data_IF_317293155128
#
_entry.id   IF_317293155128
#
_cell.length_a   1.000
_cell.length_b   1.000
_cell.length_c   1.000
_cell.angle_alpha   90.00
_cell.angle_beta   90.00
_cell.angle_gamma   90.00
#
_symmetry.space_group_name_H-M   'P 1'
#
loop_
_entity.id
_entity.type
_entity.pdbx_description
1 polymer ?
#
# COMPACT_ATOMS: atom_id res chain seq x y z
N UNK A 1 -17.26 4.23 -18.32
CA UNK A 1 -17.31 5.55 -17.83
C UNK A 1 -16.38 6.93 -18.96
N UNK A 2 -17.53 7.56 -19.35
CA UNK A 2 -16.79 8.88 -19.72
C UNK A 2 -15.46 9.31 -19.04
N UNK A 3 -14.69 10.08 -19.77
CA UNK A 3 -13.78 11.00 -19.16
C UNK A 3 -13.49 11.94 -18.54
N UNK A 4 -14.55 12.29 -18.66
CA UNK A 4 -15.51 13.88 -17.54
C UNK A 4 -15.46 13.16 -16.39
N UNK A 5 -16.14 11.84 -16.27
CA UNK A 5 -16.88 11.45 -15.19
C UNK A 5 -15.32 10.82 -14.42
N UNK A 6 -14.53 10.17 -15.31
CA UNK A 6 -13.84 9.20 -14.46
C UNK A 6 -12.65 10.48 -13.52
N UNK A 7 -12.39 11.92 -14.33
CA UNK A 7 -12.00 12.75 -14.07
C UNK A 7 -12.52 13.78 -13.04
N UNK A 8 -13.87 13.68 -12.36
CA UNK A 8 -14.68 14.48 -11.85
C UNK A 8 -15.00 13.56 -10.34
N UNK A 9 -15.13 12.06 -10.81
CA UNK A 9 -14.47 11.40 -9.47
C UNK A 9 -13.39 11.09 -8.96
N UNK A 10 -12.21 11.36 -9.98
CA UNK A 10 -10.57 11.14 -9.13
C UNK A 10 -11.07 12.43 -8.19
N UNK A 11 -11.13 13.67 -8.65
CA UNK A 11 -10.97 15.17 -7.86
C UNK A 11 -11.52 14.47 -6.49
N UNK A 12 -12.65 14.15 -6.38
CA UNK A 12 -13.56 13.86 -5.29
C UNK A 12 -13.24 13.13 -4.44
N UNK A 13 -12.82 12.24 -5.08
CA UNK A 13 -11.92 11.07 -4.52
C UNK A 13 -10.53 11.56 -3.90
N UNK A 14 -9.62 12.34 -4.29
CA UNK A 14 -8.20 12.98 -4.05
C UNK A 14 -8.59 14.25 -2.74
N UNK A 15 -10.01 14.67 -3.30
CA UNK A 15 -10.51 15.79 -1.83
C UNK A 15 -10.72 15.27 -0.75
N UNK A 16 -11.40 14.14 -0.71
CA UNK A 16 -11.92 13.62 0.54
C UNK A 16 -10.55 12.79 1.42
N UNK A 17 -9.96 12.16 0.46
CA UNK A 17 -8.51 11.70 1.10
C UNK A 17 -7.71 12.75 1.57
N UNK A 18 -7.74 14.38 0.96
CA UNK A 18 -6.89 15.23 1.45
C UNK A 18 -7.70 15.72 3.06
N UNK A 19 -8.79 15.86 3.23
CA UNK A 19 -9.79 16.49 4.13
C UNK A 19 -9.81 14.77 5.13
N UNK A 20 -9.63 13.91 4.83
CA UNK A 20 -9.44 12.49 5.55
C UNK A 20 -10.91 12.52 6.10
N UNK A 21 -11.73 12.56 4.92
CA UNK A 21 -13.47 11.82 4.93
C UNK A 21 -13.34 10.69 4.78
N UNK A 22 -14.54 10.00 4.72
CA UNK A 22 -14.79 8.45 4.07
C UNK A 22 -15.42 8.96 2.44
N UNK A 23 -15.98 9.96 2.58
CA UNK A 23 -16.51 9.86 1.20
C UNK A 23 -17.78 9.97 1.06
N UNK A 24 -18.67 10.53 0.22
CA UNK A 24 -19.97 9.65 -0.18
C UNK A 24 -19.90 8.89 -2.04
N UNK A 25 -18.85 9.00 -2.19
CA UNK A 25 -19.13 8.88 -3.66
C UNK A 25 -19.22 7.17 -4.25
N UNK A 26 -18.92 6.30 -3.77
CA UNK A 26 -19.35 4.97 -3.66
C UNK A 26 -20.39 4.42 -2.93
N UNK A 27 -21.44 5.38 -3.55
CA UNK A 27 -22.74 5.18 -3.67
C UNK A 27 -23.31 4.04 -4.70
N UNK A 28 -24.80 4.20 -4.49
CA UNK A 28 -25.31 3.88 -6.03
C UNK A 28 -24.38 2.84 -7.30
N UNK A 29 -23.77 4.09 -7.86
CA UNK A 29 -22.92 4.21 -8.98
C UNK A 29 -21.75 3.07 -8.77
N UNK A 30 -21.65 2.73 -7.78
CA UNK A 30 -20.16 1.96 -7.67
C UNK A 30 -20.35 0.29 -8.15
N UNK A 31 -22.04 -0.05 -7.90
CA UNK A 31 -21.88 -1.28 -8.75
C UNK A 31 -22.20 -1.30 -10.19
N UNK A 32 -21.87 -0.16 -10.79
CA UNK A 32 -21.99 -0.28 -12.18
C UNK A 32 -20.48 -0.13 -12.39
N UNK A 33 -19.76 0.27 -11.81
CA UNK A 33 -17.86 0.49 -11.68
C UNK A 33 -16.90 -1.37 -12.26
N UNK A 34 -16.50 -0.85 -13.43
CA UNK A 34 -15.26 -1.52 -14.08
C UNK A 34 -14.17 -1.81 -13.24
N UNK A 35 -13.54 -2.70 -12.93
CA UNK A 35 -11.97 -2.89 -12.44
C UNK A 35 -11.70 -1.78 -13.37
N UNK A 36 -11.45 -1.90 -14.75
CA UNK A 36 -10.74 -1.05 -15.93
C UNK A 36 -10.94 0.71 -15.54
N UNK A 37 -12.29 0.91 -14.70
CA UNK A 37 -12.81 2.23 -14.74
C UNK A 37 -12.45 2.71 -13.48
N UNK A 38 -11.73 1.77 -12.32
CA UNK A 38 -11.29 1.93 -10.89
C UNK A 38 -9.82 2.25 -11.16
N UNK A 39 -9.22 1.72 -11.82
CA UNK A 39 -8.04 2.29 -12.57
C UNK A 39 -8.06 3.05 -13.64
N UNK A 40 -8.60 3.43 -14.13
CA UNK A 40 -8.74 4.72 -14.54
C UNK A 40 -8.72 6.08 -13.73
N UNK A 41 -9.76 5.57 -12.95
CA UNK A 41 -10.12 6.64 -11.57
C UNK A 41 -8.64 6.95 -10.56
N UNK A 42 -8.19 5.84 -10.05
CA UNK A 42 -6.63 5.73 -9.47
C UNK A 42 -5.77 6.30 -10.36
N UNK A 43 -5.60 6.08 -11.76
CA UNK A 43 -4.62 6.69 -12.64
C UNK A 43 -5.04 7.97 -12.92
N UNK A 44 -5.36 9.03 -12.67
CA UNK A 44 -6.43 9.99 -13.26
C UNK A 44 -6.11 10.82 -11.52
N UNK A 45 -6.11 10.53 -10.48
CA UNK A 45 -5.89 10.83 -9.19
C UNK A 45 -4.17 10.52 -9.19
N UNK A 46 -3.22 9.77 -9.64
CA UNK A 46 -1.49 9.96 -9.96
C UNK A 46 -1.33 11.08 -10.68
N UNK A 47 -2.26 11.89 -11.58
CA UNK A 47 -1.72 12.56 -12.72
C UNK A 47 -2.21 14.00 -12.12
N UNK A 48 -3.37 13.85 -11.20
CA UNK A 48 -3.47 15.52 -10.34
C UNK A 48 -2.76 15.24 -9.51
N UNK A 49 -2.34 14.45 -8.80
CA UNK A 49 -1.51 14.34 -7.69
C UNK A 49 0.49 14.99 -7.61
N UNK A 50 0.44 14.51 -9.54
CA UNK A 50 2.09 14.70 -9.75
C UNK A 50 1.59 16.29 -10.59
N UNK A 51 0.59 16.57 -11.02
CA UNK A 51 0.23 18.13 -11.84
C UNK A 51 0.36 18.89 -10.43
N UNK A 52 0.26 18.28 -9.12
CA UNK A 52 -0.17 19.51 -7.95
C UNK A 52 1.47 19.27 -7.23
N UNK A 53 2.73 18.79 -8.19
CA UNK A 53 3.94 18.87 -7.91
C UNK A 53 4.06 17.80 -6.41
N UNK A 54 3.04 16.84 -6.23
CA UNK A 54 3.50 15.88 -5.50
C UNK A 54 4.59 14.60 -6.00
N UNK A 55 5.46 14.06 -5.35
CA UNK A 55 6.12 13.16 -6.60
C UNK A 55 6.03 11.23 -5.96
N UNK A 56 5.81 10.59 -7.03
CA UNK A 56 5.74 9.47 -6.84
C UNK A 56 6.84 8.60 -6.56
N UNK A 57 6.88 8.28 -5.61
CA UNK A 57 7.43 7.41 -4.92
C UNK A 57 8.19 6.10 -5.21
N UNK A 58 6.57 4.94 -5.96
CA UNK A 58 7.12 3.56 -6.60
C UNK A 58 5.61 3.04 -6.16
N UNK A 59 5.32 2.00 -5.91
CA UNK A 59 3.52 1.18 -5.96
C UNK A 59 3.80 0.46 -4.85
N UNK A 60 2.24 0.17 -4.65
CA UNK A 60 2.34 -0.82 -3.40
C UNK A 60 1.60 -2.43 -4.65
N UNK A 61 1.95 -3.35 -3.90
CA UNK A 61 1.54 -4.82 -4.15
C UNK A 61 0.27 -4.61 -3.19
N UNK A 62 -1.04 -4.86 -3.48
CA UNK A 62 -2.11 -5.23 -2.69
C UNK A 62 -2.83 -6.65 -2.74
N UNK A 63 -3.92 -6.80 -2.22
CA UNK A 63 -4.70 -8.04 -2.49
C UNK A 63 -4.17 -9.31 -2.60
N UNK A 64 -3.10 -9.80 -2.19
CA UNK A 64 -2.04 -10.24 -2.45
C UNK A 64 -2.16 -12.06 -1.49
N UNK A 65 -3.23 -12.39 -0.86
CA UNK A 65 -3.68 -13.13 0.02
C UNK A 65 -4.66 -14.25 -0.85
N UNK A 66 -4.79 -15.82 -0.51
CA UNK A 66 -5.76 -16.43 -1.32
C UNK A 66 -7.17 -16.08 -1.12
N UNK A 67 -7.84 -15.77 0.62
CA UNK A 67 -8.64 -15.39 1.76
C UNK A 67 -9.05 -14.46 0.63
N UNK A 68 -8.26 -12.78 -0.04
CA UNK A 68 -8.75 -11.96 -0.43
C UNK A 68 -8.80 -12.09 -1.76
N UNK A 69 -8.23 -12.94 -2.56
CA UNK A 69 -8.49 -13.56 -3.80
C UNK A 69 -9.67 -14.54 -4.09
N UNK A 70 -10.46 -14.90 -2.98
CA UNK A 70 -11.76 -15.42 -2.56
C UNK A 70 -13.15 -14.53 -2.61
N UNK A 71 -12.35 -12.99 -1.78
CA UNK A 71 -13.63 -13.04 -1.02
C UNK A 71 -13.76 -11.66 -2.82
N UNK A 72 -12.80 -11.53 -3.09
CA UNK A 72 -12.90 -10.46 -4.20
C UNK A 72 -13.44 -11.10 -5.55
N UNK A 73 -13.08 -12.26 -5.90
CA UNK A 73 -13.41 -13.18 -6.77
C UNK A 73 -12.39 -12.66 -7.91
N UNK A 74 -11.66 -12.47 -7.47
CA UNK A 74 -10.01 -11.90 -8.24
C UNK A 74 -9.15 -13.04 -8.07
N UNK A 75 -7.94 -13.08 -9.13
CA UNK A 75 -7.34 -13.70 -9.53
C UNK A 75 -6.15 -13.95 -9.70
N UNK A 76 -5.41 -12.49 -8.52
CA UNK A 76 -4.16 -11.89 -8.54
C UNK A 76 -4.22 -10.72 -7.71
N UNK A 77 -3.29 -10.09 -7.23
CA UNK A 77 -3.04 -9.12 -6.74
C UNK A 77 -3.74 -7.99 -7.39
N UNK A 78 -3.88 -6.67 -6.89
CA UNK A 78 -4.01 -5.54 -7.39
C UNK A 78 -2.55 -4.51 -6.87
N UNK A 79 -2.36 -3.07 -8.10
CA UNK A 79 -1.15 -2.25 -7.15
C UNK A 79 -1.81 -0.24 -7.22
N UNK A 80 -1.24 -0.12 -6.44
CA UNK A 80 -1.41 1.31 -6.27
C UNK A 80 -0.59 1.95 -6.52
N UNK A 81 -0.28 3.75 -5.67
CA UNK A 81 0.84 4.34 -6.02
C UNK A 81 1.23 4.84 -4.47
N UNK A 82 2.55 4.71 -4.45
CA UNK A 82 3.19 5.40 -3.72
C UNK A 82 3.69 6.60 -3.28
N UNK A 83 3.97 8.01 -2.63
CA UNK A 83 3.82 9.24 -3.01
C UNK A 83 4.93 9.33 -1.39
N UNK A 84 6.18 10.55 -1.95
CA UNK A 84 7.43 10.61 -1.59
C UNK A 84 6.69 10.90 0.08
N UNK A 85 5.93 12.33 -0.07
CA UNK A 85 5.44 12.62 1.03
C UNK A 85 5.02 12.32 2.34
N UNK A 86 4.57 10.70 1.84
CA UNK A 86 3.90 9.64 2.37
C UNK A 86 4.96 8.68 3.14
N UNK A 87 5.95 8.81 2.45
CA UNK A 87 6.56 7.95 3.79
C UNK A 87 7.41 8.69 4.62
N UNK A 88 7.24 8.18 5.95
CA UNK A 88 7.95 8.76 7.29
C UNK A 88 9.17 7.99 7.58
N UNK A 89 10.23 8.85 8.54
CA UNK A 89 11.15 7.54 9.30
C UNK A 89 10.64 6.92 10.21
N UNK A 90 11.28 5.58 10.44
CA UNK A 90 11.02 5.08 11.90
C UNK A 90 11.11 5.73 12.83
N UNK A 91 10.15 5.73 13.97
CA UNK A 91 10.48 6.54 15.46
C UNK A 91 9.11 7.77 14.76
N UNK A 92 8.58 8.38 13.57
CA UNK A 92 7.80 9.33 13.60
C UNK A 92 6.57 8.93 14.48
N UNK A 93 5.66 9.53 15.02
CA UNK A 93 4.41 9.51 15.95
C UNK A 93 3.55 9.95 14.64
N UNK A 94 2.90 8.53 14.35
CA UNK A 94 1.93 8.85 13.28
C UNK A 94 0.28 9.44 13.89
N UNK A 95 0.07 10.67 13.57
CA UNK A 95 -1.32 11.38 14.32
C UNK A 95 -2.10 11.21 13.47
N UNK A 96 -2.87 10.44 14.49
CA UNK A 96 -4.60 9.91 14.34
C UNK A 96 -5.47 10.37 13.09
N UNK A 97 -5.31 11.59 13.69
CA UNK A 97 -6.25 12.70 13.22
C UNK A 97 -6.19 12.48 11.39
N UNK A 98 -4.60 12.41 10.96
CA UNK A 98 -4.07 12.24 9.60
C UNK A 98 -4.81 11.24 8.41
N UNK A 99 -5.59 10.06 9.18
CA UNK A 99 -5.87 8.70 8.71
C UNK A 99 -8.23 8.92 9.15
N UNK A 100 -8.04 8.27 7.98
CA UNK A 100 -9.15 7.84 8.61
C UNK A 100 -9.85 6.43 8.54
N UNK A 101 -9.29 5.65 9.75
CA UNK A 101 -9.41 4.10 10.01
C UNK A 101 -7.68 3.97 9.83
N UNK A 102 -7.05 4.61 10.80
CA UNK A 102 -5.70 4.09 10.66
C UNK A 102 -5.71 2.43 10.59
N UNK A 103 -5.29 1.73 9.65
CA UNK A 103 -4.85 0.25 9.60
C UNK A 103 -3.72 -0.02 9.12
N UNK A 104 -2.34 -0.91 9.80
CA UNK A 104 -1.24 -1.60 9.41
C UNK A 104 -0.86 -2.77 8.80
N UNK A 105 0.62 -2.61 8.50
CA UNK A 105 0.52 -4.32 7.90
C UNK A 105 2.14 -3.82 7.87
N UNK A 106 2.60 -5.09 8.76
CA UNK A 106 4.14 -5.74 8.76
C UNK A 106 4.34 -5.97 7.16
N UNK A 107 5.60 -5.52 6.23
CA UNK A 107 5.88 -6.09 5.06
C UNK A 107 7.12 -5.54 5.16
N UNK A 108 7.21 -6.35 3.42
CA UNK A 108 9.06 -6.43 2.71
C UNK A 108 8.76 -5.04 1.26
N UNK A 109 9.34 -4.35 1.41
CA UNK A 109 9.88 -2.91 0.68
C UNK A 109 10.83 -3.14 -0.47
N UNK A 110 11.18 -3.20 -1.56
CA UNK A 110 12.14 -3.27 -2.75
C UNK A 110 12.54 -1.89 -2.92
N UNK A 111 14.00 -1.66 -3.05
CA UNK A 111 13.71 -0.75 -3.92
C UNK A 111 14.43 -0.85 -4.75
N UNK A 112 14.76 -0.14 -6.22
CA UNK A 112 15.50 -0.64 -7.22
C UNK A 112 16.72 0.16 -7.51
N UNK A 113 17.06 -0.38 -8.56
CA UNK A 113 18.92 0.33 -8.37
C UNK A 113 18.28 0.54 -10.27
N UNK A 114 19.19 1.24 -11.14
CA UNK A 114 19.31 2.15 -11.52
C UNK A 114 19.49 0.83 -13.20
N UNK A 115 19.66 -0.65 -12.93
CA UNK A 115 19.21 -1.09 -13.86
C UNK A 115 18.08 -1.92 -13.64
N UNK A 116 16.81 -1.46 -12.85
CA UNK A 116 15.65 -1.87 -12.46
C UNK A 116 15.91 -3.15 -11.82
N UNK A 117 16.72 -3.60 -11.44
CA UNK A 117 17.20 -4.65 -10.23
C UNK A 117 16.84 -4.47 -8.53
N UNK A 118 16.80 -5.41 -7.94
CA UNK A 118 16.54 -5.24 -6.58
C UNK A 118 17.97 -4.79 -6.23
N UNK A 119 18.32 -3.37 -5.74
CA UNK A 119 19.37 -2.79 -5.15
C UNK A 119 19.31 -3.12 -3.64
N UNK A 120 18.24 -2.99 -2.64
CA UNK A 120 17.78 -3.03 -0.97
C UNK A 120 16.44 -3.97 -1.14
N UNK A 121 16.32 -4.29 -0.05
CA UNK A 121 14.89 -5.00 0.47
C UNK A 121 15.05 -4.94 2.00
N UNK A 122 13.87 -4.09 2.74
CA UNK A 122 13.99 -3.97 3.92
C UNK A 122 12.52 -3.89 3.98
N UNK A 123 12.48 -4.35 5.90
CA UNK A 123 10.74 -4.52 6.34
C UNK A 123 10.46 -2.68 6.77
N UNK A 124 9.41 -2.57 6.74
CA UNK A 124 8.69 -1.58 6.93
C UNK A 124 7.28 -1.89 7.23
N UNK A 125 6.56 -0.96 7.90
CA UNK A 125 5.08 -0.60 8.31
C UNK A 125 4.76 0.12 7.05
N UNK A 126 3.32 -0.87 6.31
CA UNK A 126 2.23 -0.29 5.78
C UNK A 126 1.28 1.00 6.24
N UNK A 127 1.10 1.92 5.61
CA UNK A 127 -0.45 2.65 6.66
C UNK A 127 -1.20 2.62 5.37
N UNK A 128 -2.58 2.16 6.16
CA UNK A 128 -3.85 2.27 5.05
C UNK A 128 -4.57 3.18 5.52
N UNK A 129 -5.58 3.87 5.03
CA UNK A 129 -6.78 4.58 5.42
C UNK A 129 -8.04 3.07 4.77
N UNK A 130 -8.29 2.43 5.74
CA UNK A 130 -9.57 1.55 5.74
C UNK A 130 -11.25 2.61 5.13
N UNK A 131 -11.38 2.79 4.16
CA UNK A 131 -12.41 3.36 3.86
C UNK A 131 -13.47 3.16 2.60
N UNK A 132 -13.63 1.28 3.23
CA UNK A 132 -14.76 1.52 2.31
C UNK A 132 -16.10 2.39 3.01
N UNK A 133 -17.05 2.69 1.71
CA UNK A 133 -18.53 3.69 1.95
C UNK A 133 -19.30 2.94 1.59
N UNK A 134 -19.25 1.44 0.56
CA UNK A 134 -20.60 1.13 0.05
C UNK A 134 -21.13 -0.02 1.37
N UNK A 135 -22.03 -0.30 1.05
CA UNK A 135 -22.36 -1.68 2.30
C UNK A 135 -21.49 -2.91 2.19
N UNK A 136 -21.37 -2.72 0.93
CA UNK A 136 -20.19 -3.98 0.60
C UNK A 136 -19.06 -3.62 -0.01
N UNK A 137 -18.40 -4.23 0.47
CA UNK A 137 -17.05 -3.90 -0.10
C UNK A 137 -17.03 -4.58 -1.51
N UNK A 138 -16.36 -3.81 -2.36
CA UNK A 138 -15.93 -3.82 -3.64
C UNK A 138 -14.25 -3.54 -3.65
N UNK A 139 -14.06 -4.43 -4.72
CA UNK A 139 -12.79 -4.39 -5.18
C UNK A 139 -12.11 -3.33 -6.49
N UNK A 140 -13.24 -2.63 -6.74
CA UNK A 140 -13.74 -1.67 -7.45
C UNK A 140 -13.23 -0.13 -6.75
N UNK A 141 -14.11 -0.15 -5.56
CA UNK A 141 -13.92 0.63 -4.16
C UNK A 141 -12.49 0.57 -3.85
N UNK A 142 -11.81 -0.39 -3.64
CA UNK A 142 -10.46 -0.47 -3.04
C UNK A 142 -9.52 0.40 -3.93
N UNK A 143 -9.86 -0.22 -5.48
CA UNK A 143 -8.55 0.31 -6.03
C UNK A 143 -8.79 1.47 -6.18
N UNK A 144 -9.89 2.26 -7.07
CA UNK A 144 -9.83 3.72 -7.12
C UNK A 144 -9.45 4.65 -5.87
N UNK A 145 -9.23 4.02 -4.97
CA UNK A 145 -9.16 4.90 -3.42
C UNK A 145 -7.18 4.02 -3.41
N UNK A 146 -6.71 3.82 -4.35
CA UNK A 146 -5.47 3.94 -4.63
C UNK A 146 -4.80 2.18 -3.54
N UNK A 147 -5.38 1.39 -3.72
CA UNK A 147 -5.31 0.50 -3.04
C UNK A 147 -5.28 0.71 -1.36
N UNK A 148 -6.05 1.87 -0.61
CA UNK A 148 -6.20 2.48 0.96
C UNK A 148 -4.64 2.67 0.96
N UNK A 149 -3.49 2.98 0.48
CA UNK A 149 -2.56 3.18 0.45
C UNK A 149 -2.83 4.74 1.19
N UNK A 150 -1.82 4.57 2.06
CA UNK A 150 -1.70 5.73 2.71
C UNK A 150 -0.29 6.43 3.51
N UNK A 151 0.49 5.48 3.20
CA UNK A 151 2.22 5.85 2.82
C UNK A 151 2.73 4.77 3.68
N UNK A 152 3.92 5.06 4.12
CA UNK A 152 4.53 3.86 5.08
C UNK A 152 5.46 4.20 5.82
N UNK A 153 5.85 4.02 6.89
CA UNK A 153 7.32 3.95 7.73
C UNK A 153 8.29 3.14 7.26
N UNK A 154 9.41 3.98 7.42
CA UNK A 154 10.40 3.41 6.77
C UNK A 154 11.31 3.31 7.71
N UNK A 155 12.86 2.40 7.57
CA UNK A 155 13.69 1.80 8.45
C UNK A 155 14.71 3.36 7.99
N UNK A 156 15.42 4.23 9.36
CA UNK A 156 16.03 5.20 8.84
C UNK A 156 17.53 4.84 8.18
N UNK A 157 17.92 3.42 8.29
CA UNK A 157 18.95 3.04 7.56
C UNK A 157 18.74 1.74 6.95
N UNK A 158 18.74 1.56 5.31
CA UNK A 158 18.22 0.27 4.41
C UNK A 158 19.40 -0.46 4.57
N UNK A 159 19.29 -1.66 4.86
CA UNK A 159 20.08 -2.76 4.97
C UNK A 159 20.29 -3.33 3.74
N UNK A 160 21.16 -3.43 3.25
CA UNK A 160 21.07 -4.16 1.55
C UNK A 160 21.41 -5.93 2.42
N UNK A 161 20.38 -6.38 2.84
CA UNK A 161 20.60 -7.80 3.20
C UNK A 161 20.64 -8.97 1.88
N UNK A 162 21.90 -9.59 1.85
CA UNK A 162 22.43 -10.35 0.57
C UNK A 162 21.55 -12.05 0.52
N UNK A 163 20.92 -11.90 2.25
CA UNK A 163 19.97 -13.81 2.42
C UNK A 163 18.67 -13.55 2.75
N UNK A 164 17.66 -13.58 1.51
CA UNK A 164 16.52 -13.09 1.81
C UNK A 164 16.33 -15.07 2.03
N UNK A 165 16.33 -15.84 2.01
CA UNK A 165 15.61 -17.34 2.08
C UNK A 165 15.25 -17.44 3.04
N UNK A 166 16.26 -17.00 4.41
CA UNK A 166 15.38 -17.79 5.38
C UNK A 166 15.32 -16.38 6.57
N UNK A 167 14.05 -15.78 6.04
CA UNK A 167 13.75 -14.35 6.74
C UNK A 167 12.43 -14.35 7.15
N UNK A 168 12.49 -13.47 8.63
CA UNK A 168 11.51 -14.22 9.42
C UNK A 168 10.57 -12.37 9.98
N UNK A 169 9.84 -11.96 9.36
CA UNK A 169 9.02 -10.95 9.63
C UNK A 169 7.77 -10.87 10.89
N UNK A 170 8.19 -10.27 11.54
CA UNK A 170 6.94 -10.37 12.63
C UNK A 170 6.54 -8.70 12.82
N UNK A 171 5.48 -8.54 13.64
CA UNK A 171 4.35 -7.63 14.02
C UNK A 171 4.38 -7.88 15.10
N UNK A 172 4.63 -6.59 16.50
CA UNK A 172 3.90 -6.41 17.18
C UNK A 172 3.12 -5.36 17.34
N UNK A 173 2.16 -5.03 18.36
CA UNK A 173 1.04 -4.22 18.64
C UNK A 173 1.51 -3.83 20.15
N UNK A 174 1.60 -2.94 20.64
CA UNK A 174 2.04 -2.72 22.68
C UNK A 174 2.70 -3.86 23.28
N UNK A 175 3.90 -4.13 22.50
CA UNK A 175 4.67 -5.18 23.16
C UNK A 175 4.16 -6.58 22.74
N UNK A 176 3.10 -7.04 22.29
CA UNK A 176 2.75 -8.16 22.18
C UNK A 176 2.70 -8.78 20.35
N UNK A 177 2.92 -10.15 20.50
CA UNK A 177 3.16 -10.42 18.64
C UNK A 177 2.09 -11.04 18.45
N UNK A 178 1.73 -10.30 17.33
CA UNK A 178 0.80 -10.42 16.72
C UNK A 178 0.46 -11.75 15.48
N UNK A 179 1.70 -11.21 14.82
CA UNK A 179 1.83 -12.38 13.59
C UNK A 179 3.27 -12.34 13.24
N UNK A 180 3.83 -13.42 12.79
CA UNK A 180 5.73 -14.10 12.68
C UNK A 180 5.17 -14.84 11.50
N UNK A 181 6.46 -14.86 10.36
CA UNK A 181 5.94 -15.58 9.48
C UNK A 181 6.98 -15.30 8.66
N UNK A 182 6.95 -15.84 7.42
CA UNK A 182 7.58 -15.90 5.78
C UNK A 182 7.31 -14.25 5.20
N UNK A 183 8.03 -13.81 4.80
CA UNK A 183 7.69 -12.45 4.58
C UNK A 183 7.13 -12.38 2.99
N UNK A 184 7.17 -13.02 1.86
CA UNK A 184 6.93 -12.69 0.72
C UNK A 184 5.76 -13.37 0.55
N UNK A 185 4.66 -12.97 0.36
CA UNK A 185 3.29 -13.69 -0.76
C UNK A 185 3.50 -14.71 -1.79
N UNK A 186 4.69 -14.04 -3.21
CA UNK A 186 4.81 -14.79 -4.09
C UNK A 186 6.08 -15.62 -3.88
N UNK A 187 5.51 -16.64 -4.31
CA UNK A 187 6.81 -18.16 -4.70
C UNK A 187 7.90 -17.74 -5.76
N UNK A 188 9.32 -17.13 -4.99
CA UNK A 188 10.12 -16.54 -5.37
C UNK A 188 10.48 -15.29 -5.29
N UNK A 189 9.75 -14.73 -3.78
CA UNK A 189 10.21 -13.81 -3.05
C UNK A 189 10.21 -12.40 -3.98
N UNK A 190 11.18 -11.79 -3.87
CA UNK A 190 10.99 -9.90 -3.92
C UNK A 190 10.86 -10.04 -6.02
N UNK A 191 11.49 -11.11 -6.55
CA UNK A 191 11.91 -10.92 -8.41
C UNK A 191 10.65 -10.84 -8.39
N UNK A 192 9.32 -12.18 -7.68
CA UNK A 192 8.46 -12.56 -8.67
C UNK A 192 7.68 -11.28 -8.66
N UNK A 193 7.41 -10.44 -6.88
CA UNK A 193 6.81 -9.55 -6.87
C UNK A 193 6.93 -8.28 -7.93
N UNK A 194 8.22 -8.19 -8.45
CA UNK A 194 8.75 -6.92 -9.56
C UNK A 194 8.09 -7.77 -10.94
N UNK A 195 8.47 -8.80 -11.02
CA UNK A 195 7.80 -9.80 -12.27
C UNK A 195 6.53 -9.47 -12.56
N UNK A 196 5.36 -9.33 -11.62
CA UNK A 196 4.04 -9.74 -11.20
C UNK A 196 3.81 -8.17 -11.59
N UNK A 197 4.20 -7.08 -10.97
CA UNK A 197 3.99 -5.62 -10.93
C UNK A 197 4.32 -4.91 -12.50
N UNK A 198 5.93 -5.10 -12.95
CA UNK A 198 5.97 -4.85 -14.06
C UNK A 198 5.10 -5.34 -14.98
N UNK A 199 3.93 -6.54 -15.08
CA UNK A 199 3.34 -6.87 -16.25
C UNK A 199 1.87 -6.16 -15.74
N UNK A 200 1.97 -6.23 -14.73
CA UNK A 200 0.31 -5.10 -14.36
C UNK A 200 0.41 -3.70 -14.71
N UNK A 201 1.82 -3.23 -14.41
CA UNK A 201 1.97 -1.99 -15.07
C UNK A 201 1.60 -1.59 -16.47
N UNK A 202 2.65 -2.72 -17.49
CA UNK A 202 2.49 -2.18 -18.47
C UNK A 202 1.09 -2.38 -19.28
N UNK A 203 -0.05 -3.23 -18.67
CA UNK A 203 -1.59 -3.36 -18.96
C UNK A 203 -2.04 -1.88 -19.05
N UNK A 204 -1.24 -0.85 -18.06
CA UNK A 204 -2.01 0.46 -18.16
C UNK A 204 -1.06 1.75 -18.40
N UNK A 205 0.14 1.26 -19.48
CA UNK A 205 0.88 1.74 -19.95
C UNK A 205 1.98 2.66 -19.34
N UNK A 206 2.14 2.01 -18.02
CA UNK A 206 3.33 2.40 -16.94
C UNK A 206 4.13 1.48 -17.00
N UNK A 207 5.23 1.94 -16.21
CA UNK A 207 6.59 1.31 -16.34
C UNK A 207 7.18 1.77 -14.52
N UNK A 208 7.98 0.65 -14.57
CA UNK A 208 9.22 1.02 -13.41
C UNK A 208 10.17 1.68 -13.10
N UNK A 209 10.87 2.59 -12.58
CA UNK A 209 12.10 3.54 -12.84
C UNK A 209 12.87 3.01 -11.54
N UNK A 210 14.42 3.53 -12.04
CA UNK A 210 15.34 3.00 -11.02
C UNK A 210 15.35 4.53 -10.08
N UNK A 211 15.31 3.63 -9.04
CA UNK A 211 14.92 4.59 -7.36
C UNK A 211 13.57 4.12 -6.99
N UNK A 212 12.56 3.69 -8.10
CA UNK A 212 11.24 3.29 -7.04
C UNK A 212 11.35 2.00 -5.82
N UNK A 213 10.22 2.53 -5.26
CA UNK A 213 9.76 1.88 -3.66
C UNK A 213 8.94 0.79 -4.06
N UNK A 214 9.10 -0.43 -3.97
CA UNK A 214 7.93 -1.48 -3.97
C UNK A 214 7.19 -1.71 -2.79
N UNK A 215 6.83 -1.59 -2.45
CA UNK A 215 5.66 -2.06 -1.23
C UNK A 215 5.27 -3.85 -1.67
N UNK A 216 6.38 -4.86 -0.94
CA UNK A 216 6.23 -5.85 -1.64
C UNK A 216 5.16 -6.74 -2.15
N UNK A 217 3.98 -6.49 -1.18
CA UNK A 217 2.51 -7.37 -0.75
C UNK A 217 2.95 -8.31 0.58
N UNK A 218 2.12 -8.73 1.36
CA UNK A 218 2.35 -9.46 2.78
C UNK A 218 1.53 -11.31 2.79
N UNK A 219 1.54 -11.79 3.34
CA UNK A 219 0.17 -12.27 4.14
C UNK A 219 0.05 -12.27 5.26
N UNK A 220 0.41 -11.44 5.49
CA UNK A 220 0.20 -11.26 7.05
C UNK A 220 -1.07 -9.96 6.72
N UNK A 221 -2.13 -9.86 7.72
CA UNK A 221 -3.37 -9.38 7.87
C UNK A 221 -3.40 -7.52 7.96
N UNK A 222 -3.83 -6.94 8.04
CA UNK A 222 -4.71 -5.73 7.76
C UNK A 222 -4.84 -5.30 9.71
N UNK A 223 -4.12 -4.64 10.57
CA UNK A 223 -4.51 -4.37 11.72
C UNK A 223 -5.03 -2.87 12.34
N UNK A 224 -5.92 -3.15 12.42
CA UNK A 224 -6.50 -1.79 13.13
C UNK A 224 -5.57 -1.22 14.72
N UNK A 225 -5.43 0.04 14.56
CA UNK A 225 -4.60 0.82 15.68
C UNK A 225 -4.77 2.04 15.91
N UNK A 226 -5.17 2.24 17.00
CA UNK A 226 -5.55 3.67 17.89
C UNK A 226 -4.83 4.40 18.88
N UNK A 227 -4.95 5.48 18.94
CA UNK A 227 -4.24 6.91 19.73
C UNK A 227 -3.47 5.73 20.87
N UNK A 228 -2.74 5.73 21.29
CA UNK A 228 -1.44 5.20 22.22
C UNK A 228 -0.83 3.59 22.54
N UNK A 229 -1.40 3.11 20.56
CA UNK A 229 -0.36 1.90 20.45
C UNK A 229 0.38 2.16 20.22
N UNK A 230 1.64 0.92 20.41
CA UNK A 230 2.85 1.10 19.62
C UNK A 230 3.18 0.37 18.86
N UNK A 231 3.78 0.41 18.02
CA UNK A 231 3.84 -0.31 16.56
C UNK A 231 5.57 -0.83 16.13
N UNK A 232 6.31 -2.38 16.13
CA UNK A 232 7.41 -2.68 15.82
C UNK A 232 6.99 -3.61 14.86
N UNK A 233 8.10 -3.49 13.65
CA UNK A 233 8.29 -4.25 12.36
C UNK A 233 9.38 -5.29 12.72
N UNK A 234 9.52 -6.58 13.43
CA UNK A 234 10.91 -7.40 13.39
C UNK A 234 11.40 -7.52 12.40
N UNK A 235 12.58 -7.88 11.92
CA UNK A 235 13.50 -8.87 10.91
C UNK A 235 13.95 -10.13 11.98
N UNK A 236 13.98 -11.37 11.88
CA UNK A 236 14.60 -12.34 12.79
C UNK A 236 14.65 -11.78 13.85
N UNK A 237 13.70 -11.85 14.81
CA UNK A 237 13.68 -10.75 15.87
C UNK A 237 13.78 -9.68 16.55
N UNK A 238 14.71 -9.06 15.46
CA UNK A 238 15.30 -7.63 15.88
C UNK A 238 13.99 -6.83 15.25
N UNK A 239 14.03 -5.55 16.00
CA UNK A 239 13.29 -4.42 15.23
C UNK A 239 13.83 -3.71 14.64
N UNK A 240 13.35 -3.72 13.61
CA UNK A 240 13.85 -2.58 12.39
C UNK A 240 12.49 -1.51 11.96
N UNK A 241 11.64 -1.48 12.39
CA UNK A 241 10.82 -0.37 12.53
C UNK A 241 9.73 -0.35 13.14
N UNK A 242 9.38 0.79 14.00
CA UNK A 242 8.87 1.37 15.10
C UNK A 242 8.37 2.50 15.17
N UNK A 243 6.72 2.78 15.53
CA UNK A 243 6.05 4.04 15.34
C UNK A 243 5.02 3.95 16.45
N UNK A 244 4.66 4.57 16.80
CA UNK A 244 3.49 5.34 17.87
C UNK A 244 2.31 5.52 17.65
N UNK A 245 1.36 5.58 17.54
CA UNK A 245 -0.49 6.33 16.94
C UNK A 245 -0.06 7.42 18.13
N UNK A 246 -0.22 8.47 17.92
CA UNK A 246 -0.99 10.03 18.77
C UNK A 246 -1.71 10.62 17.90
N UNK A 247 -2.70 11.05 19.45
CA UNK A 247 -3.83 11.83 18.74
C UNK A 247 -3.52 12.98 18.00
#
# INVERSE_FOLDING_TARGET
MTQDLIRSLAQRQLHDYRKHRPGTYFGEPGELMTLRDAYRISLMQCELRQSAGEIRAGYKVGCTSPEIFKAFGIRGPVFGFLYQKEIVPSGTGLRSENFHNLAIEAEMAIKLGDDLGVDAVFPFIELHNLLFRGKTKTLQELVSNNCFNAGAVMPQQVLRESALECVRLGLKINGELIEEGHPWCFSGGPAASLEWLSSALAEHQLQLHPGDIILAGTNFGIHRVYPGDSIEVLLNGQVRVESDVVS
#
